data_IF_105161439256
#
_entry.id   IF_105161439256
#
_cell.length_a   1.000
_cell.length_b   1.000
_cell.length_c   1.000
_cell.angle_alpha   90.00
_cell.angle_beta   90.00
_cell.angle_gamma   90.00
#
_symmetry.space_group_name_H-M   'P 1'
#
loop_
_entity.id
_entity.type
_entity.pdbx_description
1 polymer ?
#
# COMPACT_ATOMS: atom_id res chain seq x y z
N UNK A 1 13.42 20.38 15.75
CA UNK A 1 13.37 18.83 15.60
C UNK A 1 12.26 19.20 14.13
N UNK A 2 12.42 19.22 12.50
CA UNK A 2 11.38 19.39 11.76
C UNK A 2 11.06 17.73 11.60
N UNK A 3 9.47 17.90 12.76
CA UNK A 3 8.51 16.67 12.93
C UNK A 3 7.58 16.93 11.31
N UNK A 4 8.64 17.08 10.40
CA UNK A 4 7.70 16.82 8.75
C UNK A 4 7.27 15.23 8.76
N UNK A 5 6.13 15.02 8.83
CA UNK A 5 5.77 13.47 8.71
C UNK A 5 6.19 12.91 6.78
N UNK A 6 6.47 12.34 6.71
CA UNK A 6 6.51 11.34 5.16
C UNK A 6 5.43 12.00 4.77
N UNK A 7 4.70 11.40 3.20
CA UNK A 7 3.75 11.67 2.64
C UNK A 7 4.16 10.81 1.94
N UNK A 8 3.19 9.04 1.68
CA UNK A 8 3.65 8.59 0.94
C UNK A 8 2.24 7.88 -0.51
N UNK A 9 2.61 7.64 -1.42
CA UNK A 9 1.49 7.34 -2.12
C UNK A 9 1.86 5.89 -2.03
N UNK A 10 0.63 5.00 -2.29
CA UNK A 10 0.83 3.58 -2.39
C UNK A 10 -0.11 3.43 -3.82
N UNK A 11 0.59 2.17 -4.27
CA UNK A 11 0.22 1.83 -5.80
C UNK A 11 0.78 0.14 -5.42
N UNK A 12 -1.02 -0.86 -5.85
CA UNK A 12 -1.26 -2.21 -5.85
C UNK A 12 -1.64 -2.83 -7.47
N UNK A 13 -1.34 -3.52 -7.83
CA UNK A 13 -0.98 -4.09 -9.09
C UNK A 13 -2.01 -5.72 -8.97
N UNK A 14 -2.44 -6.35 -9.84
CA UNK A 14 -2.23 -7.52 -10.20
C UNK A 14 -2.14 -8.15 -11.60
N UNK A 15 -1.15 -9.04 -11.97
CA UNK A 15 -0.87 -9.21 -13.83
C UNK A 15 -2.03 -9.87 -13.88
N UNK A 16 -2.53 -10.98 -13.37
CA UNK A 16 -3.88 -11.63 -13.75
C UNK A 16 -4.43 -11.81 -12.43
N UNK A 17 -5.93 -12.76 -13.03
CA UNK A 17 -6.96 -12.74 -12.38
C UNK A 17 -6.51 -13.74 -11.02
N UNK A 18 -5.59 -15.08 -11.52
CA UNK A 18 -5.09 -15.89 -10.53
C UNK A 18 -4.19 -15.07 -9.19
N UNK A 19 -3.57 -13.97 -10.23
CA UNK A 19 -2.78 -13.38 -8.62
C UNK A 19 -3.82 -12.71 -7.90
N UNK A 20 -4.78 -12.89 -7.80
CA UNK A 20 -6.07 -11.89 -6.92
C UNK A 20 -6.43 -12.83 -5.76
N UNK A 21 -5.93 -14.17 -6.31
CA UNK A 21 -6.45 -15.07 -5.58
C UNK A 21 -5.35 -15.58 -4.30
N UNK A 22 -4.30 -15.62 -4.61
CA UNK A 22 -3.03 -15.93 -3.81
C UNK A 22 -2.62 -15.10 -2.68
N UNK A 23 -2.04 -14.98 -2.20
CA UNK A 23 -1.41 -14.43 -0.56
C UNK A 23 -0.50 -13.59 -1.22
N UNK A 24 -1.00 -12.80 -2.63
CA UNK A 24 -0.41 -11.25 -3.20
C UNK A 24 -1.61 -10.90 -3.36
N UNK A 25 -2.82 -11.27 -3.29
CA UNK A 25 -4.32 -10.06 -3.46
C UNK A 25 -3.71 -8.72 -3.55
N UNK A 26 -4.89 -7.91 -4.25
CA UNK A 26 -5.05 -6.76 -3.92
C UNK A 26 -5.23 -6.01 -2.65
N UNK A 27 -5.97 -6.42 -1.76
CA UNK A 27 -6.41 -6.82 -0.30
C UNK A 27 -5.38 -6.69 0.73
N UNK A 28 -4.29 -7.88 0.13
CA UNK A 28 -3.16 -7.84 1.27
C UNK A 28 -2.02 -6.98 0.80
N UNK A 29 -1.95 -6.90 -0.24
CA UNK A 29 -0.67 -5.87 -0.68
C UNK A 29 -1.28 -4.32 0.00
N UNK A 30 -2.27 -3.95 -0.02
CA UNK A 30 -3.18 -2.31 0.78
C UNK A 30 -2.78 -2.76 2.08
N UNK A 31 -3.21 -4.17 2.97
CA UNK A 31 -3.21 -4.07 4.05
C UNK A 31 -1.22 -4.18 4.48
N UNK A 32 -0.64 -4.50 3.60
CA UNK A 32 0.65 -4.93 4.52
C UNK A 32 1.45 -3.27 4.02
N UNK A 33 1.05 -2.25 3.07
CA UNK A 33 1.29 -1.38 2.74
C UNK A 33 0.90 0.20 3.93
N UNK A 34 -0.48 -0.52 3.98
CA UNK A 34 -0.87 0.41 5.36
C UNK A 34 -0.01 0.33 6.87
N UNK A 35 0.18 -0.97 7.30
CA UNK A 35 0.79 -1.54 8.28
C UNK A 35 2.12 -0.57 8.47
N UNK A 36 2.76 -0.59 6.67
CA UNK A 36 4.43 -0.20 6.78
C UNK A 36 4.43 1.12 6.99
N UNK A 37 3.36 1.96 6.59
CA UNK A 37 3.07 3.17 6.98
C UNK A 37 2.64 3.98 7.98
N UNK A 38 1.78 2.82 9.09
CA UNK A 38 1.51 3.16 9.94
C UNK A 38 2.95 3.15 11.22
N UNK A 39 3.46 1.95 10.93
CA UNK A 39 4.56 1.98 11.92
C UNK A 39 5.60 2.77 11.34
N UNK A 40 5.97 3.32 10.17
CA UNK A 40 7.13 4.60 10.39
C UNK A 40 6.24 5.72 10.27
N UNK A 41 5.04 5.77 10.56
CA UNK A 41 4.57 7.38 10.76
C UNK A 41 4.08 8.39 10.07
N UNK A 42 4.40 7.36 8.15
CA UNK A 42 3.53 8.48 7.27
C UNK A 42 2.62 8.22 6.33
N UNK A 43 2.08 9.79 6.20
CA UNK A 43 0.91 9.98 6.10
C UNK A 43 0.57 9.44 4.04
N UNK A 44 -0.58 8.64 4.25
CA UNK A 44 -1.00 8.01 2.87
C UNK A 44 -1.74 9.37 1.87
N UNK A 45 -0.74 9.37 1.14
CA UNK A 45 -1.92 10.64 0.51
C UNK A 45 -2.90 9.98 -0.79
N UNK A 46 -2.29 8.61 -1.32
CA UNK A 46 -3.66 8.36 -2.01
C UNK A 46 -2.79 6.92 -2.55
N UNK A 47 -3.89 5.75 -2.37
CA UNK A 47 -3.77 4.19 -3.22
C UNK A 47 -4.73 4.85 -4.42
N UNK A 48 -3.50 4.12 -5.56
CA UNK A 48 -3.46 3.57 -6.63
C UNK A 48 -3.92 2.05 -6.64
N UNK A 49 -5.14 1.88 -7.39
CA UNK A 49 -4.95 -0.08 -7.72
C UNK A 49 -5.19 0.18 -9.35
N UNK A 50 -4.64 -0.60 -9.84
CA UNK A 50 -4.55 -1.15 -11.22
C UNK A 50 -4.81 -2.86 -11.12
N UNK A 51 -5.50 -3.41 -11.73
CA UNK A 51 -6.08 -4.65 -11.75
C UNK A 51 -6.15 -5.83 -12.79
#
# INVERSE_FOLDING_TARGET
>A
MNDEKKIAGLYIRVSTEDQAREGFSLPEQEKRLRAMCEYKGYEIYKLYKDA
#
